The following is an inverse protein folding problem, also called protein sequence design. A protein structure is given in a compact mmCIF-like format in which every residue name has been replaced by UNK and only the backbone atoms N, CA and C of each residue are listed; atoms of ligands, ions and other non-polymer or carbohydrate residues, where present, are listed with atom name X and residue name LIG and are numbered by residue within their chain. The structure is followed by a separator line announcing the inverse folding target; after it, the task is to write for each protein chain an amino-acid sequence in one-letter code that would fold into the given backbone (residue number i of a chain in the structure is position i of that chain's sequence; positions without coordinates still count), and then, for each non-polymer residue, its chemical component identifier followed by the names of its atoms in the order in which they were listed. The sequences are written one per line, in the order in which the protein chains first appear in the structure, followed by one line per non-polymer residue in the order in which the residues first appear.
data_IF_291423238254
#
_entry.id   IF_291423238254
#
_cell.length_a   1.000
_cell.length_b   1.000
_cell.length_c   1.000
_cell.angle_alpha   90.00
_cell.angle_beta   90.00
_cell.angle_gamma   90.00
#
_symmetry.space_group_name_H-M   'P 1'
#
loop_
_entity.id
_entity.type
_entity.pdbx_description
1 polymer ?
#
# COMPACT_ATOMS: atom_id res chain seq x y z
N UNK A 1 -10.41 27.56 -5.38
CA UNK A 1 -11.13 26.26 -5.87
C UNK A 1 -10.21 25.03 -5.63
N UNK A 2 -9.96 24.07 -5.07
CA UNK A 2 -9.42 23.19 -4.95
C UNK A 2 -8.84 22.12 -6.28
N UNK A 3 -7.91 22.26 -7.12
CA UNK A 3 -7.96 21.95 -8.12
C UNK A 3 -7.47 19.98 -7.95
N UNK A 4 -8.30 19.00 -7.60
CA UNK A 4 -7.78 17.95 -7.34
C UNK A 4 -7.89 17.24 -8.26
N UNK A 5 -6.93 17.46 -9.50
CA UNK A 5 -6.96 16.61 -10.53
C UNK A 5 -6.72 15.86 -10.21
N UNK A 6 -7.23 14.30 -10.83
CA UNK A 6 -6.86 12.78 -10.77
C UNK A 6 -5.95 12.40 -11.58
N UNK A 7 -5.03 11.96 -11.40
CA UNK A 7 -4.45 11.75 -12.86
C UNK A 7 -4.46 10.01 -13.38
N UNK A 8 -5.92 9.66 -13.12
CA UNK A 8 -6.18 8.29 -13.80
C UNK A 8 -5.17 7.35 -13.08
N UNK A 9 -4.03 7.53 -12.69
CA UNK A 9 -2.92 6.54 -12.40
C UNK A 9 -3.83 5.75 -11.12
N UNK A 10 -4.06 3.87 -11.28
CA UNK A 10 -4.39 3.44 -9.69
C UNK A 10 -2.61 2.76 -9.15
N UNK A 11 -2.45 2.91 -7.86
CA UNK A 11 -1.74 2.49 -7.30
C UNK A 11 -2.06 1.49 -6.51
N UNK A 12 -1.18 0.49 -5.84
CA UNK A 12 -1.87 -0.76 -5.19
C UNK A 12 -0.80 -0.04 -3.79
N UNK A 13 -1.15 0.31 -2.87
CA UNK A 13 -0.30 0.44 -1.35
C UNK A 13 -0.09 -0.97 -0.17
N UNK A 14 1.20 -1.43 -0.15
CA UNK A 14 0.91 -2.61 0.45
C UNK A 14 1.61 -1.83 1.53
N UNK A 15 1.33 -2.26 2.95
CA UNK A 15 1.66 -1.56 4.26
C UNK A 15 1.77 -3.01 5.68
N UNK A 16 3.23 -3.28 6.27
CA UNK A 16 2.77 -4.19 7.03
C UNK A 16 1.82 -3.71 8.26
N UNK A 17 1.02 -4.15 8.91
CA UNK A 17 0.43 -4.29 9.94
C UNK A 17 0.83 -4.29 10.97
N UNK A 18 1.87 -5.23 11.57
CA UNK A 18 2.41 -5.90 12.33
C UNK A 18 1.97 -6.71 12.76
N UNK A 19 0.46 -7.42 13.09
CA UNK A 19 -0.14 -7.93 13.29
C UNK A 19 0.48 -9.94 12.71
N UNK A 20 -0.43 -10.37 13.33
CA UNK A 20 -0.14 -11.77 12.60
C UNK A 20 -1.66 -12.38 12.53
N UNK A 21 -1.64 -13.13 11.90
CA UNK A 21 -3.51 -13.94 11.57
C UNK A 21 -4.18 -14.87 12.61
N UNK A 22 -3.39 -14.40 13.65
CA UNK A 22 -4.34 -14.34 14.82
C UNK A 22 -5.53 -13.51 15.57
N UNK A 23 -5.06 -12.36 14.63
CA UNK A 23 -5.83 -10.73 15.00
C UNK A 23 -6.53 -10.79 13.25
N UNK A 24 -6.07 -10.60 12.37
CA UNK A 24 -6.57 -10.80 10.93
C UNK A 24 -7.42 -11.86 10.08
N UNK A 25 -7.12 -12.95 10.64
CA UNK A 25 -7.51 -14.32 10.03
C UNK A 25 -6.41 -14.61 9.14
N UNK A 26 -6.65 -15.90 8.34
CA UNK A 26 -5.72 -16.57 7.63
C UNK A 26 -5.33 -15.50 6.01
N UNK A 27 -3.84 -15.60 5.60
CA UNK A 27 -4.38 -15.06 4.39
C UNK A 27 -5.24 -15.28 3.43
N UNK A 28 -5.78 -13.48 2.76
CA UNK A 28 -6.56 -14.05 1.66
C UNK A 28 -6.77 -14.66 0.52
N UNK A 29 -5.19 -14.84 0.18
CA UNK A 29 -4.86 -15.37 -0.95
C UNK A 29 -4.39 -16.69 -0.92
N UNK A 30 -3.58 -17.25 0.08
CA UNK A 30 -3.22 -18.87 0.19
C UNK A 30 -4.10 -19.33 1.23
N UNK A 31 -4.45 -18.78 1.81
CA UNK A 31 -5.56 -19.24 3.15
C UNK A 31 -4.60 -19.87 4.45
N UNK A 32 -3.22 -19.49 3.96
CA UNK A 32 -2.42 -20.41 5.18
C UNK A 32 -2.40 -19.12 6.22
N UNK A 33 -1.67 -19.78 7.33
CA UNK A 33 -1.46 -18.94 8.73
C UNK A 33 -0.26 -17.40 8.48
N UNK A 34 -0.22 -16.52 8.86
CA UNK A 34 0.69 -15.21 8.62
C UNK A 34 1.14 -15.29 9.81
N UNK A 35 2.48 -15.49 10.02
CA UNK A 35 3.51 -14.83 10.76
C UNK A 35 3.38 -12.88 11.29
N UNK A 36 3.51 -12.68 9.45
CA UNK A 36 3.49 -11.16 9.27
C UNK A 36 2.75 -10.91 8.26
N UNK A 37 1.50 -10.02 9.09
CA UNK A 37 0.30 -9.81 7.81
C UNK A 37 0.38 -8.19 7.29
N UNK A 38 0.11 -8.42 6.21
CA UNK A 38 0.22 -6.99 5.45
C UNK A 38 -1.24 -6.37 4.87
N UNK A 39 -1.23 -5.37 4.77
CA UNK A 39 -2.56 -4.58 3.99
C UNK A 39 -2.03 -3.70 2.88
N UNK A 40 -2.94 -4.82 1.74
CA UNK A 40 -3.37 -3.80 0.34
C UNK A 40 -4.24 -2.87 0.36
N UNK A 41 -4.17 -2.26 -0.12
CA UNK A 41 -4.88 -0.98 -0.17
C UNK A 41 -4.69 -0.48 -1.58
N UNK A 42 -6.00 -0.05 -2.66
CA UNK A 42 -5.97 0.49 -3.82
C UNK A 42 -6.19 1.52 -3.43
N UNK A 43 -5.62 3.05 -4.38
CA UNK A 43 -5.79 4.45 -4.36
C UNK A 43 -5.81 4.71 -5.47
N UNK A 44 -6.29 5.87 -5.98
CA UNK A 44 -6.06 6.36 -7.17
C UNK A 44 -5.09 7.48 -6.39
N UNK A 45 -4.11 8.08 -7.58
CA UNK A 45 -3.09 9.48 -7.60
C UNK A 45 -3.96 10.26 -8.15
N UNK A 46 -3.37 11.69 -7.15
CA UNK A 46 -4.33 12.61 -6.97
C UNK A 46 -3.01 13.81 -7.32
N UNK A 47 -3.08 14.97 -7.89
CA UNK A 47 -2.67 15.94 -7.85
C UNK A 47 -3.09 17.08 -7.03
N UNK A 48 -2.44 17.84 -6.06
CA UNK A 48 -2.46 18.77 -4.98
C UNK A 48 -2.29 20.11 -6.67
N UNK A 49 -2.69 21.20 -5.73
CA UNK A 49 -2.76 22.86 -6.47
C UNK A 49 -0.81 23.05 -6.31
N UNK A 50 -0.63 22.27 -5.04
CA UNK A 50 1.23 22.56 -4.91
C UNK A 50 2.14 21.80 -5.96
N UNK A 51 1.81 20.80 -6.67
CA UNK A 51 2.30 19.85 -7.48
C UNK A 51 2.54 18.29 -6.84
N UNK A 52 1.82 18.85 -5.49
CA UNK A 52 2.39 17.66 -4.76
C UNK A 52 1.25 16.20 -5.24
N UNK A 53 1.96 15.09 -5.19
CA UNK A 53 1.36 13.82 -5.46
C UNK A 53 0.93 13.39 -3.94
N UNK A 54 -0.65 12.59 -3.85
CA UNK A 54 -0.92 12.08 -3.30
C UNK A 54 -1.54 10.95 -3.90
N UNK A 55 -2.14 9.82 -2.94
CA UNK A 55 -2.66 8.78 -2.63
C UNK A 55 -3.74 8.26 -1.95
N UNK A 56 -5.35 8.89 -2.85
CA UNK A 56 -6.23 9.19 -2.10
C UNK A 56 -6.94 7.61 -2.35
N UNK A 57 -6.74 7.31 -0.92
CA UNK A 57 -7.33 5.64 -0.75
C UNK A 57 -8.42 5.12 -0.70
N UNK A 58 -8.75 4.58 -1.32
CA UNK A 58 -10.48 4.06 -1.72
C UNK A 58 -10.63 2.62 -1.74
N UNK A 59 -11.47 2.69 -1.23
CA UNK A 59 -11.84 0.42 -0.83
C UNK A 59 -11.28 -0.30 0.06
N UNK A 60 -11.70 -1.40 0.41
CA UNK A 60 -11.46 -2.20 1.50
C UNK A 60 -9.37 -2.84 1.56
N UNK A 61 -9.25 -2.84 2.31
CA UNK A 61 -7.76 -3.78 2.69
C UNK A 61 -8.33 -5.45 2.48
N UNK A 62 -7.22 -5.48 1.80
CA UNK A 62 -6.80 -6.75 1.79
C UNK A 62 -5.85 -7.63 2.41
N UNK A 63 -6.11 -8.73 3.49
CA UNK A 63 -4.81 -9.01 3.94
C UNK A 63 -4.13 -10.58 3.71
N UNK A 64 -2.51 -10.32 3.72
CA UNK A 64 -2.25 -11.41 2.96
C UNK A 64 -0.35 -11.24 3.10
N UNK A 65 0.15 -12.55 3.21
CA UNK A 65 1.59 -12.45 2.84
C UNK A 65 1.69 -11.17 1.66
N UNK A 66 3.32 -10.45 2.12
CA UNK A 66 3.72 -9.29 1.27
C UNK A 66 3.78 -10.15 0.15
N UNK A 67 4.12 -11.20 -0.23
CA UNK A 67 4.85 -11.97 -1.68
C UNK A 67 3.00 -11.82 -2.40
N UNK A 68 2.43 -13.08 -1.08
CA UNK A 68 0.89 -12.55 -2.51
C UNK A 68 -0.06 -11.55 -2.10
N UNK A 69 0.29 -10.65 -1.78
CA UNK A 69 -0.28 -9.03 -2.24
C UNK A 69 0.57 -8.36 -3.35
N UNK A 70 2.21 -8.68 -3.27
CA UNK A 70 2.58 -8.20 -4.39
C UNK A 70 2.46 -9.00 -6.14
N UNK A 71 2.33 -10.39 -6.07
CA UNK A 71 1.84 -11.30 -6.73
C UNK A 71 0.31 -10.72 -7.72
N UNK A 72 -0.25 -10.32 -6.72
CA UNK A 72 -1.63 -9.62 -6.93
C UNK A 72 -1.13 -8.12 -7.98
N UNK A 73 -0.26 -7.84 -8.16
CA UNK A 73 0.21 -6.51 -8.81
C UNK A 73 0.53 -6.87 -10.07
N UNK A 74 -0.77 -6.93 -10.97
CA UNK A 74 0.19 -6.93 -12.41
C UNK A 74 0.59 -5.46 -12.81
N UNK A 75 1.43 -4.96 -11.76
CA UNK A 75 1.95 -3.54 -11.96
C UNK A 75 3.45 -3.84 -12.23
N UNK A 76 3.98 -3.79 -13.53
CA UNK A 76 5.67 -3.60 -13.43
C UNK A 76 6.11 -2.26 -12.34
N UNK A 77 6.78 -2.94 -11.54
CA UNK A 77 7.68 -2.35 -10.01
C UNK A 77 7.96 -0.79 -11.04
N UNK A 78 7.47 0.38 -11.22
CA UNK A 78 7.38 1.64 -11.64
C UNK A 78 8.32 2.03 -9.96
N UNK A 79 9.60 2.15 -10.01
CA UNK A 79 9.71 2.44 -8.69
C UNK A 79 9.69 3.78 -8.37
N UNK A 80 8.06 3.78 -8.12
CA UNK A 80 7.88 5.27 -6.88
C UNK A 80 8.26 5.02 -5.04
N UNK A 81 9.17 5.40 -4.99
CA UNK A 81 9.12 6.00 -3.55
C UNK A 81 9.30 5.02 -2.37
N UNK A 82 10.48 4.22 -2.08
CA UNK A 82 10.78 4.08 -1.08
C UNK A 82 11.48 5.28 -0.21
N UNK A 83 11.21 6.48 -0.64
CA UNK A 83 11.76 7.16 -0.03
C UNK A 83 11.31 6.99 1.84
N UNK A 84 11.70 6.20 2.55
CA UNK A 84 11.46 5.82 3.49
C UNK A 84 12.33 7.17 4.43
N UNK A 85 11.14 7.81 4.84
CA UNK A 85 11.24 8.44 6.39
C UNK A 85 12.18 7.85 7.45
N UNK A 86 13.33 7.44 7.17
CA UNK A 86 13.69 6.72 8.84
C UNK A 86 14.74 8.21 8.89
N UNK A 87 14.37 9.25 9.58
CA UNK A 87 14.92 10.13 10.26
C UNK A 87 15.95 9.23 11.48
N UNK A 88 16.80 9.65 11.58
CA UNK A 88 17.80 9.83 12.84
C UNK A 88 18.02 8.61 13.29
N UNK A 89 19.66 7.82 13.67
CA UNK A 89 20.24 7.89 14.75
C UNK A 89 21.20 8.58 15.06
N UNK A 90 21.07 9.48 15.87
CA UNK A 90 22.26 9.90 16.33
C UNK A 90 23.50 9.07 17.26
N UNK A 91 24.48 9.32 16.45
CA UNK A 91 25.74 8.61 17.77
C UNK A 91 26.90 9.34 17.21
#
# INVERSE_FOLDING_TARGET
MISNVPTGRMVKVIRTTGRSSDYLGPCEICSENMSESYAARYGRERLKENGVVYIDKSGGSTYGHKECLLAMVDVKPDTLALHLCCGKSKK
#
